data_IF_015866955315
#
_entry.id   IF_015866955315
#
_cell.length_a   1.000
_cell.length_b   1.000
_cell.length_c   1.000
_cell.angle_alpha   90.00
_cell.angle_beta   90.00
_cell.angle_gamma   90.00
#
_symmetry.space_group_name_H-M   'P 1'
#
loop_
_entity.id
_entity.type
_entity.pdbx_description
1 polymer ?
#
# COMPACT_ATOMS: atom_id res chain seq x y z
N UNK A 1 -2.29 -19.38 -12.33
CA UNK A 1 -3.68 -18.71 -11.05
C UNK A 1 -3.79 -17.29 -11.91
N UNK A 2 -4.83 -16.89 -11.79
CA UNK A 2 -5.81 -15.27 -12.03
C UNK A 2 -5.50 -14.64 -10.88
N UNK A 3 -4.67 -13.65 -11.18
CA UNK A 3 -4.15 -12.70 -9.94
C UNK A 3 -5.65 -12.13 -9.25
N UNK A 4 -6.78 -11.87 -9.25
CA UNK A 4 -8.24 -11.13 -9.20
C UNK A 4 -8.38 -12.58 -8.31
N UNK A 5 -8.57 -13.66 -8.75
CA UNK A 5 -8.97 -15.13 -8.26
C UNK A 5 -8.30 -15.47 -6.98
N UNK A 6 -6.83 -15.11 -6.49
CA UNK A 6 -6.55 -15.36 -5.89
C UNK A 6 -6.49 -14.24 -4.27
N UNK A 7 -6.76 -13.16 -5.22
CA UNK A 7 -7.05 -12.05 -3.91
C UNK A 7 -8.35 -12.41 -3.60
N UNK A 8 -9.94 -12.69 -4.21
CA UNK A 8 -10.79 -12.73 -3.25
C UNK A 8 -10.74 -14.13 -2.76
N UNK A 9 -10.12 -15.46 -2.95
CA UNK A 9 -9.29 -16.16 -2.32
C UNK A 9 -8.89 -15.97 -0.70
N UNK A 10 -7.89 -14.88 -0.62
CA UNK A 10 -7.46 -14.58 0.55
C UNK A 10 -8.33 -13.32 1.45
N UNK A 11 -8.63 -13.05 0.88
CA UNK A 11 -9.89 -11.93 1.31
C UNK A 11 -10.96 -13.13 2.12
N UNK A 12 -11.58 -14.20 1.29
CA UNK A 12 -12.71 -14.84 1.76
C UNK A 12 -11.88 -15.59 2.77
N UNK A 13 -10.94 -16.50 2.75
CA UNK A 13 -10.38 -17.26 3.65
C UNK A 13 -9.93 -16.48 5.35
N UNK A 14 -9.49 -15.12 5.01
CA UNK A 14 -8.81 -14.47 5.90
C UNK A 14 -10.29 -13.51 7.20
N UNK A 15 -11.21 -13.81 6.44
CA UNK A 15 -12.38 -13.07 6.30
C UNK A 15 -12.54 -11.35 6.99
N UNK A 16 -11.10 -10.78 5.96
CA UNK A 16 -10.44 -9.52 5.94
C UNK A 16 -11.32 -8.85 4.76
N UNK A 17 -11.60 -7.97 4.79
CA UNK A 17 -12.53 -6.64 3.81
C UNK A 17 -11.08 -6.55 2.78
N UNK A 18 -11.53 -6.34 1.45
CA UNK A 18 -10.52 -6.06 0.43
C UNK A 18 -9.89 -4.81 1.08
N UNK A 19 -10.72 -3.44 1.15
CA UNK A 19 -9.81 -2.43 1.61
C UNK A 19 -8.67 -2.69 3.09
N UNK A 20 -9.19 -3.70 3.79
CA UNK A 20 -8.44 -3.74 4.59
C UNK A 20 -6.73 -4.64 4.31
N UNK A 21 -7.19 -5.05 3.30
CA UNK A 21 -5.82 -6.08 2.59
C UNK A 21 -4.96 -5.37 1.62
N UNK A 22 -5.81 -4.30 1.29
CA UNK A 22 -4.71 -2.50 0.55
C UNK A 22 -4.10 -2.07 1.64
N UNK A 23 -4.60 -1.79 3.17
CA UNK A 23 -3.98 -1.55 3.76
C UNK A 23 -2.90 -2.16 4.27
N UNK A 24 -3.11 -3.36 5.01
CA UNK A 24 -2.35 -4.47 5.39
C UNK A 24 -0.87 -4.57 4.34
N UNK A 25 -1.26 -4.69 2.88
CA UNK A 25 -0.19 -5.22 1.98
C UNK A 25 0.76 -4.10 2.00
N UNK A 26 0.17 -2.59 1.60
CA UNK A 26 1.25 -1.52 1.77
C UNK A 26 1.98 -1.33 2.99
N UNK A 27 1.53 -1.85 4.56
CA UNK A 27 2.78 -1.82 4.99
C UNK A 27 3.45 -2.58 5.11
N UNK A 28 3.33 -4.54 4.70
CA UNK A 28 3.74 -5.28 4.92
C UNK A 28 5.11 -5.52 3.62
N UNK A 29 4.46 -4.69 1.93
CA UNK A 29 5.59 -3.69 1.21
C UNK A 29 6.93 -2.92 1.80
N UNK A 30 5.99 -1.49 2.73
CA UNK A 30 7.05 -0.89 2.79
C UNK A 30 7.95 -1.38 4.21
N UNK A 31 7.54 -2.51 4.76
CA UNK A 31 9.00 -2.72 5.51
C UNK A 31 9.80 -4.19 5.06
N UNK A 32 8.92 -4.65 3.93
CA UNK A 32 10.10 -5.55 3.04
C UNK A 32 11.00 -4.79 2.40
N UNK A 33 10.52 -3.83 1.67
CA UNK A 33 11.34 -2.72 0.73
C UNK A 33 12.43 -1.94 1.48
N UNK A 34 12.27 -2.16 2.75
CA UNK A 34 12.95 -0.73 3.70
C UNK A 34 13.78 -1.97 4.34
N UNK A 35 13.83 -3.29 4.63
CA UNK A 35 14.48 -4.16 4.88
C UNK A 35 15.81 -4.47 3.38
N UNK A 36 14.68 -4.70 2.45
CA UNK A 36 15.78 -4.79 1.18
C UNK A 36 16.39 -3.52 0.62
N UNK A 37 16.34 -2.43 1.32
CA UNK A 37 17.31 -1.10 0.33
C UNK A 37 17.93 -1.37 1.58
N UNK A 38 17.89 -1.80 2.55
CA UNK A 38 19.06 -1.25 4.07
C UNK A 38 18.15 0.13 4.81
N UNK A 39 17.40 0.99 3.98
CA UNK A 39 16.80 2.15 4.82
C UNK A 39 16.05 1.95 5.71
N UNK A 40 15.48 3.33 6.44
CA UNK A 40 14.26 3.45 7.41
C UNK A 40 13.48 3.48 6.25
N UNK A 41 12.28 2.71 7.31
CA UNK A 41 10.28 3.03 6.46
C UNK A 41 10.40 4.19 6.58
N UNK A 42 10.94 5.43 7.04
CA UNK A 42 10.07 6.49 6.62
C UNK A 42 11.34 7.06 6.07
N UNK A 43 11.86 6.96 4.96
CA UNK A 43 12.92 6.82 3.80
C UNK A 43 11.64 7.29 2.64
N UNK A 44 12.34 8.50 2.06
CA UNK A 44 11.81 8.44 0.86
C UNK A 44 11.55 7.52 -0.53
N UNK A 45 12.75 6.35 -0.49
CA UNK A 45 13.23 5.67 -1.47
C UNK A 45 11.96 4.12 -0.99
N UNK A 46 11.89 3.59 -0.04
CA UNK A 46 11.31 2.59 0.27
C UNK A 46 9.36 2.91 0.01
N UNK A 47 8.95 4.33 -0.09
CA UNK A 47 7.62 5.01 -0.17
C UNK A 47 7.92 4.97 -1.25
N UNK A 48 8.65 5.03 -2.51
CA UNK A 48 8.83 5.13 -4.04
C UNK A 48 8.42 3.98 -4.33
N UNK A 49 8.75 3.15 -3.94
CA UNK A 49 8.90 1.40 -4.38
C UNK A 49 7.57 0.78 -4.54
N UNK A 50 7.18 1.33 -2.64
CA UNK A 50 5.49 0.61 -2.65
C UNK A 50 4.51 1.57 -3.14
N UNK A 51 5.19 2.82 -4.12
CA UNK A 51 3.45 3.84 -4.81
C UNK A 51 4.12 2.82 -6.09
N UNK A 52 5.44 2.74 -6.62
CA UNK A 52 5.29 1.97 -8.05
C UNK A 52 4.55 0.69 -8.16
N UNK A 53 4.91 -0.36 -6.87
CA UNK A 53 4.38 -1.70 -6.88
C UNK A 53 3.14 -1.66 -6.82
N UNK A 54 2.33 -0.70 -6.10
CA UNK A 54 0.69 -0.58 -6.12
C UNK A 54 0.34 -0.08 -7.56
N UNK A 55 0.81 1.02 -8.02
CA UNK A 55 0.18 1.77 -9.32
C UNK A 55 0.76 0.34 -10.79
N UNK A 56 2.00 -0.50 -9.89
CA UNK A 56 1.88 -1.74 -10.88
C UNK A 56 0.70 -3.05 -10.93
N UNK A 57 0.00 -3.24 -9.77
CA UNK A 57 -0.82 -3.78 -9.03
C UNK A 57 -2.46 -2.90 -9.11
N UNK A 58 -2.35 -1.77 -9.87
CA UNK A 58 -3.65 -1.20 -9.92
C UNK A 58 -3.84 -1.07 -11.78
N UNK A 59 -2.73 -0.76 -12.16
CA UNK A 59 -2.93 -1.40 -14.12
C UNK A 59 -2.80 -2.46 -14.33
N UNK A 60 -2.53 -3.92 -13.61
CA UNK A 60 -2.90 -4.97 -14.09
C UNK A 60 -4.50 -5.43 -13.51
N UNK A 61 -5.23 -4.70 -12.42
CA UNK A 61 -6.31 -5.38 -12.12
C UNK A 61 -7.21 -4.37 -12.78
N UNK A 62 -6.75 -2.54 -13.56
CA UNK A 62 -7.68 -2.26 -14.69
C UNK A 62 -7.47 -2.60 -16.02
N UNK A 63 -6.34 -3.74 -16.27
CA UNK A 63 -6.16 -4.37 -17.83
C UNK A 63 -6.82 -5.71 -17.66
N UNK A 64 -7.32 -5.82 -16.45
CA UNK A 64 -7.58 -7.77 -16.28
C UNK A 64 -9.44 -7.33 -16.69
N UNK A 65 -9.43 -6.39 -16.83
CA UNK A 65 -11.08 -6.11 -17.72
C UNK A 65 -12.48 -7.36 -17.47
N UNK A 66 -12.27 -8.74 -17.00
CA UNK A 66 -13.52 -9.81 -17.14
C UNK A 66 -13.42 -9.85 -16.20
N UNK A 67 -12.81 -9.88 -14.72
CA UNK A 67 -13.44 -10.88 -13.84
C UNK A 67 -13.32 -9.68 -12.21
N UNK A 68 -13.87 -8.75 -12.59
CA UNK A 68 -14.77 -7.89 -11.59
C UNK A 68 -16.15 -8.40 -10.99
N UNK A 69 -15.88 -9.11 -9.80
CA UNK A 69 -17.41 -9.67 -10.02
C UNK A 69 -18.40 -8.69 -9.45
N UNK A 70 -18.29 -7.40 -9.43
CA UNK A 70 -19.14 -6.22 -8.87
C UNK A 70 -19.40 -4.99 -9.27
N UNK A 71 -19.46 -5.20 -11.02
CA UNK A 71 -19.55 -4.02 -11.71
C UNK A 71 -18.56 -2.60 -10.99
N UNK A 72 -17.84 -2.58 -10.65
CA UNK A 72 -16.68 -1.26 -9.81
C UNK A 72 -16.63 -0.66 -11.19
N UNK A 73 -16.87 0.64 -10.92
CA UNK A 73 -15.67 1.56 -12.33
C UNK A 73 -14.21 1.39 -11.68
N UNK A 74 -13.90 0.80 -12.69
CA UNK A 74 -12.17 0.45 -12.79
C UNK A 74 -11.33 2.07 -12.50
N UNK A 75 -11.74 2.83 -12.49
CA UNK A 75 -10.66 4.40 -12.19
C UNK A 75 -11.26 4.63 -10.63
N UNK A 76 -12.04 5.25 -10.26
CA UNK A 76 -12.59 5.49 -8.64
C UNK A 76 -12.29 4.30 -7.80
N UNK A 77 -12.46 3.00 -8.10
CA UNK A 77 -12.10 2.08 -7.14
C UNK A 77 -10.48 1.56 -7.09
N UNK A 78 -9.73 1.69 -7.91
CA UNK A 78 -8.39 1.78 -7.96
C UNK A 78 -7.80 2.90 -7.46
N UNK A 79 -8.50 4.32 -7.60
CA UNK A 79 -7.78 5.62 -6.91
C UNK A 79 -8.16 5.48 -5.37
N UNK A 80 -9.15 4.42 -5.02
CA UNK A 80 -9.44 4.06 -3.51
C UNK A 80 -8.38 3.33 -2.98
N UNK A 81 -8.47 2.33 -3.75
CA UNK A 81 -7.30 0.94 -3.32
C UNK A 81 -5.65 1.53 -3.35
N UNK A 82 -5.19 2.68 -4.15
CA UNK A 82 -3.94 3.28 -4.13
C UNK A 82 -4.11 3.49 -2.56
N UNK A 83 -4.77 4.94 -2.29
CA UNK A 83 -4.95 5.59 -1.07
C UNK A 83 -4.78 4.89 -0.23
N UNK A 84 -5.49 3.75 0.08
CA UNK A 84 -5.54 2.58 0.88
C UNK A 84 -4.03 2.13 1.50
N UNK A 85 -3.24 1.88 0.23
CA UNK A 85 -2.41 0.96 0.32
C UNK A 85 -1.31 2.38 0.58
N UNK A 86 -0.95 3.61 0.34
CA UNK A 86 0.16 4.39 0.10
C UNK A 86 -0.25 5.04 1.63
N UNK A 87 -1.61 5.38 2.43
CA UNK A 87 -1.97 6.61 3.37
C UNK A 87 -0.99 6.33 4.68
N UNK A 88 -1.24 5.27 4.92
CA UNK A 88 -0.22 5.05 6.13
C UNK A 88 0.97 4.44 5.92
N UNK A 89 1.84 4.34 4.67
CA UNK A 89 3.23 4.22 4.30
C UNK A 89 3.75 6.00 4.23
N UNK A 90 2.75 6.99 3.56
CA UNK A 90 2.90 8.61 4.00
C UNK A 90 3.23 8.97 5.31
N UNK A 91 2.02 8.15 6.03
CA UNK A 91 2.30 9.13 7.55
C UNK A 91 3.47 8.68 7.80
N UNK A 92 3.77 7.71 8.07
CA UNK A 92 5.06 6.72 8.63
C UNK A 92 6.68 7.92 7.97
N UNK A 93 6.09 8.04 6.67
CA UNK A 93 7.33 9.15 6.24
C UNK A 93 7.55 10.47 6.75
N UNK A 94 6.16 11.02 6.49
CA UNK A 94 6.30 12.17 7.30
C UNK A 94 6.26 12.59 8.84
N UNK A 95 5.37 11.57 9.58
CA UNK A 95 5.44 11.88 11.06
C UNK A 95 6.95 11.61 11.92
N UNK A 96 7.14 10.26 11.58
CA UNK A 96 8.85 10.29 11.85
C UNK A 96 9.96 11.05 11.97
N UNK A 97 10.12 11.58 10.78
CA UNK A 97 10.87 12.96 10.48
C UNK A 97 10.42 14.21 11.28
N UNK A 98 9.49 14.52 11.12
CA UNK A 98 9.09 15.54 12.83
C UNK A 98 8.66 15.27 14.21
N UNK A 99 8.41 14.00 14.16
CA UNK A 99 8.29 13.80 15.63
C UNK A 99 10.35 13.53 16.02
N UNK A 100 11.09 13.75 14.94
CA UNK A 100 12.78 13.75 15.86
C UNK A 100 12.88 15.12 15.48
N UNK A 101 12.92 15.62 14.48
CA UNK A 101 12.62 17.26 14.77
C UNK A 101 12.11 17.86 16.20
N UNK A 102 11.24 17.77 16.38
CA UNK A 102 10.63 17.95 17.43
C UNK A 102 11.14 17.65 19.06
N UNK A 103 11.22 16.21 19.30
CA UNK A 103 12.46 15.96 20.32
C UNK A 103 13.62 16.63 20.38
N UNK A 104 14.27 16.73 19.34
CA UNK A 104 15.82 17.42 18.79
C UNK A 104 15.74 18.91 19.90
N UNK A 105 14.59 19.49 19.32
CA UNK A 105 14.36 21.27 19.83
C UNK A 105 14.04 21.30 21.57
N UNK A 106 13.29 20.11 22.13
CA UNK A 106 13.28 20.29 23.70
C UNK A 106 14.26 19.81 24.41
N UNK A 107 15.58 19.17 23.87
CA UNK A 107 16.70 18.56 24.39
C UNK A 107 17.80 19.97 24.58
N UNK A 108 17.52 21.24 24.17
CA UNK A 108 18.42 22.49 24.17
C UNK A 108 17.78 23.33 25.08
#
# INVERSE_FOLDING_TARGET
>A
MDWGVFKLQMSEQLHISDDALHVHAGMAILIVVALLLRRPPWNWRPLLVVAVIEAINEIYDMRALGVRPNNESALPDSIHDFVLTMLWPVVIAVTWPLFRRFLAQRGK
#
